data_IF_839104169263
#
_entry.id   IF_839104169263
#
_cell.length_a   1.000
_cell.length_b   1.000
_cell.length_c   1.000
_cell.angle_alpha   90.00
_cell.angle_beta   90.00
_cell.angle_gamma   90.00
#
_symmetry.space_group_name_H-M   'P 1'
#
loop_
_entity.id
_entity.type
_entity.pdbx_description
1 polymer ?
#
# COMPACT_ATOMS: atom_id res chain seq x y z
N UNK A 1 2.32 12.19 10.44
CA UNK A 1 2.60 11.78 8.91
C UNK A 1 3.43 10.96 8.47
N UNK A 2 3.44 10.02 7.88
CA UNK A 2 4.37 9.04 7.59
C UNK A 2 3.93 8.72 5.91
N UNK A 3 5.49 8.65 4.88
CA UNK A 3 4.88 8.16 3.91
C UNK A 3 5.24 6.99 3.76
N UNK A 4 4.48 5.84 2.74
CA UNK A 4 5.48 4.52 2.60
C UNK A 4 5.27 4.12 1.14
N UNK A 5 6.22 3.88 0.69
CA UNK A 5 6.53 4.17 -0.94
C UNK A 5 6.74 2.39 -1.08
N UNK A 6 6.52 1.99 -2.00
CA UNK A 6 6.59 0.60 -2.92
C UNK A 6 6.84 0.59 -4.27
N UNK A 7 7.88 -0.42 -4.65
CA UNK A 7 8.05 -0.62 -5.62
C UNK A 7 7.53 -1.68 -6.25
N UNK A 8 6.57 -1.46 -7.47
CA UNK A 8 5.61 -2.47 -7.85
C UNK A 8 6.38 -2.63 -9.12
N UNK A 9 6.57 -3.82 -9.89
CA UNK A 9 7.37 -4.25 -10.65
C UNK A 9 6.52 -4.05 -11.62
N UNK A 10 4.97 -4.43 -12.18
CA UNK A 10 4.03 -3.77 -12.76
C UNK A 10 2.80 -3.64 -12.24
N UNK A 11 1.97 -2.71 -12.21
CA UNK A 11 0.64 -2.88 -12.45
C UNK A 11 -0.55 -3.32 -13.52
N UNK A 12 -0.77 -4.76 -12.76
CA UNK A 12 -1.79 -5.72 -14.28
C UNK A 12 -2.77 -4.61 -14.45
N UNK A 13 -3.63 -3.88 -13.50
CA UNK A 13 -5.11 -2.96 -14.08
C UNK A 13 -5.42 -2.06 -12.91
N UNK A 14 -6.00 -1.67 -13.74
CA UNK A 14 -6.66 -0.11 -12.35
C UNK A 14 -7.82 -0.62 -11.88
N UNK A 15 -8.56 -1.73 -11.68
CA UNK A 15 -9.20 -2.26 -10.39
C UNK A 15 -8.47 -3.21 -9.40
N UNK A 16 -6.81 -3.53 -9.31
CA UNK A 16 -6.11 -4.00 -8.67
C UNK A 16 -5.63 -2.71 -7.88
N UNK A 17 -5.27 -1.17 -8.50
CA UNK A 17 -4.81 -0.43 -7.63
C UNK A 17 -6.30 0.20 -7.09
N UNK A 18 -7.61 0.27 -7.51
CA UNK A 18 -8.96 0.69 -6.83
C UNK A 18 -8.91 -0.43 -5.35
N UNK A 19 -8.68 -1.69 -5.65
CA UNK A 19 -8.83 -2.59 -4.78
C UNK A 19 -7.77 -2.29 -3.55
N UNK A 20 -6.58 -2.14 -3.81
CA UNK A 20 -5.69 -1.74 -2.83
C UNK A 20 -5.87 -0.49 -1.87
N UNK A 21 -6.15 0.22 -2.92
CA UNK A 21 -6.62 1.61 -2.04
C UNK A 21 -8.13 1.74 -1.09
N UNK A 22 -8.92 0.78 -1.72
CA UNK A 22 -10.06 0.45 -1.17
C UNK A 22 -9.14 -0.56 0.42
N UNK A 23 -8.78 -1.19 0.66
CA UNK A 23 -8.12 -1.85 1.64
C UNK A 23 -7.37 -1.52 2.24
N UNK A 24 -6.23 -0.63 1.72
CA UNK A 24 -5.27 -0.24 2.28
C UNK A 24 -5.51 1.59 3.04
N UNK A 25 -6.76 2.17 2.07
CA UNK A 25 -7.38 3.34 3.17
C UNK A 25 -8.62 2.52 3.55
N UNK A 26 -9.18 1.46 3.93
CA UNK A 26 -9.97 1.47 4.96
C UNK A 26 -9.38 1.21 6.27
N UNK A 27 -7.82 1.36 6.46
CA UNK A 27 -7.03 0.94 7.42
C UNK A 27 -6.97 1.93 8.21
N UNK A 28 -7.65 1.66 9.66
CA UNK A 28 -6.78 2.86 10.45
C UNK A 28 -6.06 3.57 10.61
N UNK A 29 -5.56 5.02 10.86
CA UNK A 29 -4.36 5.76 10.41
C UNK A 29 -3.86 5.91 9.06
N UNK A 30 -4.91 5.11 8.47
CA UNK A 30 -4.58 5.70 6.38
C UNK A 30 -5.14 6.91 6.26
N UNK A 31 -4.75 8.13 5.51
CA UNK A 31 -5.09 8.92 5.30
C UNK A 31 -5.27 8.74 3.48
N UNK A 32 -4.39 8.47 3.30
CA UNK A 32 -4.75 8.31 1.50
C UNK A 32 -3.60 6.99 0.95
N UNK A 33 -4.13 6.74 -0.34
CA UNK A 33 -3.13 5.66 -1.24
C UNK A 33 -3.73 5.70 -2.67
N UNK A 34 -2.32 6.25 -3.51
CA UNK A 34 -1.52 6.68 -4.39
C UNK A 34 -0.81 5.96 -5.14
N UNK A 35 -1.27 5.44 -6.39
CA UNK A 35 -0.31 4.80 -7.39
C UNK A 35 0.40 5.74 -8.23
N UNK A 36 1.44 6.08 -8.30
CA UNK A 36 2.11 7.18 -9.38
C UNK A 36 2.61 6.20 -10.55
N UNK A 37 2.98 6.17 -11.60
CA UNK A 37 2.98 5.93 -12.94
C UNK A 37 2.65 4.02 -13.17
N UNK A 38 1.82 3.43 -12.47
CA UNK A 38 1.57 2.11 -12.53
C UNK A 38 2.72 1.15 -12.27
N UNK A 39 3.70 1.87 -11.33
CA UNK A 39 5.13 1.15 -10.61
C UNK A 39 5.35 1.35 -9.35
N UNK A 40 4.85 2.68 -8.72
CA UNK A 40 5.02 2.91 -7.19
C UNK A 40 3.64 2.87 -6.84
N UNK A 41 3.47 2.63 -5.76
CA UNK A 41 2.39 2.47 -4.78
C UNK A 41 3.09 3.26 -3.45
N UNK A 42 2.21 4.64 -3.27
CA UNK A 42 2.48 5.75 -2.32
C UNK A 42 1.64 5.58 -1.04
N UNK A 43 1.70 5.33 -0.16
CA UNK A 43 0.31 5.32 1.12
C UNK A 43 0.78 6.40 1.80
N UNK A 44 0.01 7.49 2.77
CA UNK A 44 0.31 8.11 3.49
C UNK A 44 -0.86 7.39 4.42
N UNK A 45 -0.22 7.33 5.47
CA UNK A 45 -0.55 7.24 7.00
C UNK A 45 -0.24 7.86 8.55
N UNK A 46 -0.77 8.18 9.49
CA UNK A 46 -0.34 8.37 10.47
C UNK A 46 -0.28 7.15 11.51
N UNK A 47 1.59 7.05 11.94
CA UNK A 47 1.88 6.06 12.70
C UNK A 47 1.29 6.24 14.29
N UNK A 48 0.57 7.99 14.65
CA UNK A 48 -0.10 7.64 15.71
C UNK A 48 -1.47 7.11 16.14
N UNK A 49 -2.19 6.88 14.89
CA UNK A 49 -3.61 6.58 14.28
C UNK A 49 -3.19 5.41 13.95
N UNK A 50 -2.68 4.46 14.15
CA UNK A 50 -2.17 3.04 13.87
C UNK A 50 -2.65 2.18 14.52
N UNK A 51 -3.57 0.80 14.92
CA UNK A 51 -3.78 0.13 15.31
C UNK A 51 -2.70 -0.71 15.39
N UNK A 52 -2.02 -0.90 14.88
CA UNK A 52 -0.58 -1.54 14.56
C UNK A 52 0.76 -1.09 14.72
N UNK A 53 2.15 -1.70 15.01
CA UNK A 53 3.12 -1.04 14.17
C UNK A 53 3.81 -1.14 13.40
N UNK A 54 4.13 -0.01 12.99
CA UNK A 54 4.91 0.18 11.54
C UNK A 54 5.19 -0.83 10.30
N UNK A 55 6.04 -1.77 11.23
CA UNK A 55 6.65 -3.12 11.00
C UNK A 55 5.21 -3.91 10.54
N UNK A 56 4.59 -4.39 11.23
CA UNK A 56 2.79 -4.71 10.86
C UNK A 56 2.16 -4.03 9.97
N UNK A 57 2.07 -2.69 10.28
CA UNK A 57 1.40 -1.71 9.02
C UNK A 57 2.14 -1.99 7.48
N UNK A 58 3.23 -2.35 7.78
CA UNK A 58 4.03 -2.49 6.53
C UNK A 58 3.93 -4.04 6.06
N UNK A 59 3.54 -4.98 6.98
CA UNK A 59 3.52 -6.36 6.48
C UNK A 59 2.27 -6.44 5.41
N UNK A 60 0.87 -6.21 6.62
CA UNK A 60 -0.72 -5.84 6.09
C UNK A 60 -0.56 -5.81 4.34
N UNK A 61 0.17 -4.56 4.40
CA UNK A 61 0.60 -3.78 3.12
C UNK A 61 0.76 -4.89 2.19
N UNK A 62 1.95 -5.23 2.16
CA UNK A 62 2.59 -6.10 1.58
C UNK A 62 2.14 -7.21 1.26
N UNK A 63 1.48 -7.84 2.54
CA UNK A 63 0.55 -9.00 1.96
C UNK A 63 -0.63 -8.81 0.95
N UNK A 64 -1.15 -7.77 1.41
CA UNK A 64 -1.88 -7.36 0.55
C UNK A 64 -2.11 -6.93 -1.08
N UNK A 65 -0.91 -6.09 -1.30
CA UNK A 65 -0.04 -5.98 -2.58
C UNK A 65 0.25 -7.42 -3.19
N UNK A 66 0.84 -8.33 -2.12
CA UNK A 66 1.09 -10.01 -3.44
C UNK A 66 -0.38 -10.70 -3.13
N UNK A 67 -1.56 -10.42 -2.58
CA UNK A 67 -2.85 -11.06 -2.86
C UNK A 67 -3.62 -10.29 -3.70
N UNK A 68 -3.35 -8.94 -4.21
CA UNK A 68 -3.62 -8.39 -5.35
C UNK A 68 -2.94 -9.11 -6.83
N UNK A 69 -1.88 -9.84 -6.62
CA UNK A 69 -1.22 -10.14 -7.53
C UNK A 69 -0.23 -8.97 -8.17
N UNK A 70 0.37 -8.43 -7.62
CA UNK A 70 1.18 -7.12 -7.26
C UNK A 70 2.41 -7.88 -7.26
N UNK A 71 3.50 -7.86 -8.30
CA UNK A 71 4.82 -8.78 -7.87
C UNK A 71 5.81 -7.51 -7.12
N UNK A 72 6.22 -6.76 -6.08
CA UNK A 72 6.87 -6.10 -5.44
C UNK A 72 8.66 -6.73 -5.69
N UNK A 73 8.95 -5.33 -6.77
CA UNK A 73 10.63 -5.76 -7.08
C UNK A 73 11.00 -5.46 -5.98
N UNK A 74 11.75 -6.19 -5.11
CA UNK A 74 12.58 -6.11 -3.58
C UNK A 74 13.49 -5.81 -4.86
N UNK A 75 14.64 -4.44 -4.04
CA UNK A 75 15.44 -3.97 -4.30
C UNK A 75 16.56 -4.91 -3.52
#
# INVERSE_FOLDING_TARGET
>A
MATLSFKVGHVYCYDCVKALGKFVGKMKGVQSVNVKNNESAVIEYDPAGLEVDEEQFKQIVKDSIERLGFRISKY
#
